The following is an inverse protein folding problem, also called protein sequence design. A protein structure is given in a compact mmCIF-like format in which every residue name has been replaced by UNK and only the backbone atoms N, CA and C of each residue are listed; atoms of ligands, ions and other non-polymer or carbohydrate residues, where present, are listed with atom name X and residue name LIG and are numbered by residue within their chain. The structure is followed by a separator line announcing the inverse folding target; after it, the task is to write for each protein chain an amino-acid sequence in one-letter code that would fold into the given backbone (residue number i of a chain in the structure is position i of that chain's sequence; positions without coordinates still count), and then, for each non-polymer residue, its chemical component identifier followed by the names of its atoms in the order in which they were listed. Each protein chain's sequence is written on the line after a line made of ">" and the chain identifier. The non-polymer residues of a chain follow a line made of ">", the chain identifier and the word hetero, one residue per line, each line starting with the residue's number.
data_IF_960838002319
#
_entry.id   IF_960838002319
#
_cell.length_a   1.000
_cell.length_b   1.000
_cell.length_c   1.000
_cell.angle_alpha   90.00
_cell.angle_beta   90.00
_cell.angle_gamma   90.00
#
_symmetry.space_group_name_H-M   'P 1'
#
loop_
_entity.id
_entity.type
_entity.pdbx_description
1 polymer ?
#
# COMPACT_ATOMS: atom_id res chain seq x y z
N UNK A 1 -24.64 -8.40 9.10
CA UNK A 1 -23.53 -7.96 9.71
C UNK A 1 -22.37 -7.91 8.02
N UNK A 2 -21.43 -6.84 7.56
CA UNK A 2 -20.11 -6.78 7.04
C UNK A 2 -19.26 -7.68 7.53
N UNK A 3 -18.68 -9.10 6.54
CA UNK A 3 -17.65 -9.33 7.20
C UNK A 3 -16.11 -8.89 7.68
N UNK A 4 -15.28 -8.75 8.47
CA UNK A 4 -14.20 -8.09 8.98
C UNK A 4 -13.22 -9.04 7.92
N UNK A 5 -12.40 -8.43 6.94
CA UNK A 5 -11.33 -8.72 6.47
C UNK A 5 -9.91 -8.12 7.13
N UNK A 6 -9.19 -8.79 7.48
CA UNK A 6 -7.93 -8.00 7.50
C UNK A 6 -7.00 -8.37 6.53
N UNK A 7 -6.10 -7.35 5.98
CA UNK A 7 -5.02 -7.69 5.32
C UNK A 7 -3.70 -6.93 5.56
N UNK A 8 -2.58 -7.79 5.74
CA UNK A 8 -1.00 -7.05 6.34
C UNK A 8 0.12 -7.08 5.32
N UNK A 9 0.83 -6.18 4.67
CA UNK A 9 1.54 -5.76 3.60
C UNK A 9 2.37 -4.46 3.45
N UNK A 10 2.79 -4.14 2.36
CA UNK A 10 3.00 -2.89 2.01
C UNK A 10 2.35 -2.31 1.11
N UNK A 11 2.16 -1.27 1.48
CA UNK A 11 1.63 0.58 0.53
C UNK A 11 2.83 1.12 0.07
N UNK A 12 2.86 1.02 -1.07
CA UNK A 12 4.03 1.75 -1.86
C UNK A 12 3.68 2.88 -2.28
N UNK A 13 4.58 4.20 -2.50
CA UNK A 13 4.74 5.39 -3.43
C UNK A 13 4.50 4.51 -4.94
N UNK A 14 3.69 4.48 -5.82
CA UNK A 14 3.97 4.63 -7.42
C UNK A 14 4.53 6.00 -7.79
N UNK A 15 5.51 5.91 -8.66
CA UNK A 15 5.46 6.88 -9.53
C UNK A 15 5.92 6.41 -11.25
N UNK A 16 4.73 6.49 -11.17
CA UNK A 16 4.85 5.96 -13.18
C UNK A 16 4.87 7.14 -14.04
N UNK A 17 5.64 6.78 -15.51
CA UNK A 17 6.00 7.72 -16.19
C UNK A 17 4.66 7.92 -16.89
N UNK A 18 4.55 9.47 -17.46
CA UNK A 18 3.20 9.38 -18.28
C UNK A 18 2.94 9.09 -19.71
N UNK A 19 1.95 8.43 -20.28
CA UNK A 19 1.74 8.23 -21.62
C UNK A 19 2.14 6.67 -21.63
N UNK A 20 3.20 6.34 -22.63
CA UNK A 20 4.06 5.93 -22.63
C UNK A 20 5.78 5.73 -22.73
N UNK A 21 5.72 6.89 -22.15
CA UNK A 21 7.00 7.16 -22.52
C UNK A 21 8.22 6.32 -20.95
N UNK A 22 9.36 6.85 -21.62
CA UNK A 22 10.48 5.97 -20.65
C UNK A 22 11.17 6.42 -19.45
N UNK A 23 11.78 6.42 -18.48
CA UNK A 23 12.77 7.09 -17.75
C UNK A 23 13.36 8.09 -18.11
N UNK A 24 14.23 7.40 -18.81
CA UNK A 24 15.15 8.21 -19.70
C UNK A 24 14.65 9.83 -20.20
N UNK A 25 13.52 9.58 -20.55
CA UNK A 25 12.61 10.65 -21.48
C UNK A 25 11.57 11.42 -20.91
N UNK A 26 11.07 10.71 -19.55
CA UNK A 26 10.44 11.49 -18.63
C UNK A 26 10.96 12.68 -18.40
N UNK A 27 10.20 13.98 -18.15
CA UNK A 27 10.48 15.08 -16.80
C UNK A 27 9.47 14.70 -15.12
N UNK A 28 8.71 14.40 -15.41
CA UNK A 28 7.24 14.07 -14.62
C UNK A 28 6.71 12.70 -14.55
N UNK A 29 6.22 12.52 -13.05
CA UNK A 29 5.92 11.26 -12.86
C UNK A 29 4.29 11.36 -12.20
N UNK A 30 3.61 10.46 -12.69
CA UNK A 30 2.16 10.92 -12.11
C UNK A 30 2.31 9.96 -10.73
N UNK A 31 1.67 10.68 -9.66
CA UNK A 31 1.73 9.73 -8.15
C UNK A 31 0.40 9.01 -7.93
N UNK A 32 0.84 7.76 -7.22
CA UNK A 32 -0.51 7.12 -6.31
C UNK A 32 0.37 6.24 -5.66
N UNK A 33 -0.34 5.43 -4.96
CA UNK A 33 -0.72 4.40 -3.80
C UNK A 33 -0.93 3.15 -3.99
N UNK A 34 -0.06 2.06 -3.79
CA UNK A 34 -0.45 0.73 -4.32
C UNK A 34 0.43 -0.15 -3.34
N UNK A 35 0.10 -1.78 -3.41
CA UNK A 35 0.55 -2.78 -2.49
C UNK A 35 -0.40 -3.95 -3.06
N UNK A 36 -0.13 -5.15 -3.05
CA UNK A 36 -0.51 -6.10 -3.41
C UNK A 36 -1.56 -6.13 -2.34
N UNK A 37 -1.68 -6.01 -1.06
CA UNK A 37 -2.74 -6.76 0.11
C UNK A 37 -3.39 -5.41 0.17
N UNK A 38 -2.90 -4.22 -0.13
CA UNK A 38 -3.26 -2.94 -0.19
C UNK A 38 -4.40 -2.79 -1.41
N UNK A 39 -4.10 -3.46 -2.23
CA UNK A 39 -5.28 -3.43 -3.43
C UNK A 39 -6.18 -4.37 -2.99
N UNK A 40 -5.82 -5.34 -2.32
CA UNK A 40 -6.69 -6.52 -1.93
C UNK A 40 -7.95 -5.84 -0.88
N UNK A 41 -7.07 -5.03 -0.18
CA UNK A 41 -8.18 -4.48 1.18
C UNK A 41 -9.09 -3.37 0.47
N UNK A 42 -8.60 -2.43 -0.82
CA UNK A 42 -9.24 -1.58 -1.60
C UNK A 42 -10.23 -2.31 -2.17
N UNK A 43 -10.08 -3.32 -3.04
CA UNK A 43 -10.89 -4.45 -3.79
C UNK A 43 -12.13 -5.02 -2.39
N UNK A 44 -11.75 -5.25 -1.93
CA UNK A 44 -13.16 -5.75 -0.46
C UNK A 44 -13.93 -4.67 -0.01
N UNK A 45 -12.70 -3.39 0.27
CA UNK A 45 -13.90 -1.84 0.37
C UNK A 45 -15.00 -1.79 -0.54
N UNK A 46 -14.53 -1.85 -1.76
CA UNK A 46 -15.67 -1.55 -2.68
C UNK A 46 -16.79 -2.59 -3.21
N UNK A 47 -16.61 -3.94 -2.32
CA UNK A 47 -17.24 -4.40 -3.16
C UNK A 47 -18.50 -4.25 -1.33
N UNK A 48 -18.22 -3.76 -0.08
CA UNK A 48 -18.99 -2.95 0.83
C UNK A 48 -18.85 -3.92 1.89
N UNK A 49 -17.41 -5.10 1.95
CA UNK A 49 -16.71 -5.27 3.00
C UNK A 49 -16.22 -4.61 4.16
N UNK A 50 -15.83 -4.99 5.02
CA UNK A 50 -14.97 -4.21 6.02
C UNK A 50 -13.89 -4.36 6.35
N UNK A 51 -13.09 -3.73 5.29
CA UNK A 51 -11.41 -4.08 5.27
C UNK A 51 -10.94 -3.35 5.99
N UNK A 52 -9.52 -3.89 6.23
CA UNK A 52 -8.27 -3.58 7.06
C UNK A 52 -7.20 -3.31 6.85
N UNK A 53 -6.86 -2.47 6.39
CA UNK A 53 -5.18 -2.61 6.10
C UNK A 53 -4.22 -2.81 7.37
N UNK A 54 -3.17 -3.56 7.29
CA UNK A 54 -2.36 -3.46 8.67
C UNK A 54 -1.00 -3.16 7.87
N UNK A 55 -0.09 -2.57 8.66
CA UNK A 55 1.18 -1.88 8.16
C UNK A 55 1.79 -0.97 8.91
N UNK A 56 2.74 -0.68 8.53
CA UNK A 56 4.01 0.33 8.96
C UNK A 56 4.30 1.61 8.11
N UNK A 57 3.62 2.73 8.72
CA UNK A 57 3.87 4.18 7.98
C UNK A 57 4.72 5.25 8.48
N UNK A 58 5.71 5.95 7.77
CA UNK A 58 6.53 7.19 8.45
C UNK A 58 5.52 7.94 9.25
N UNK A 59 5.61 8.62 9.88
CA UNK A 59 4.80 9.84 10.37
C UNK A 59 4.42 11.62 9.54
N UNK A 60 5.27 11.00 8.11
CA UNK A 60 4.97 12.41 7.83
C UNK A 60 4.43 12.38 6.43
N UNK A 61 4.38 13.75 5.56
CA UNK A 61 3.36 13.81 4.41
C UNK A 61 3.35 12.65 3.61
N UNK A 62 4.34 12.09 3.22
CA UNK A 62 3.98 11.01 2.04
C UNK A 62 3.42 9.71 2.82
N UNK A 63 3.73 9.13 4.16
CA UNK A 63 3.23 8.64 5.04
C UNK A 63 1.92 8.87 5.18
N UNK A 64 1.34 9.90 5.33
CA UNK A 64 -0.04 10.22 5.28
C UNK A 64 -0.63 10.35 3.75
N UNK A 65 -0.20 10.50 3.23
CA UNK A 65 -0.91 10.68 1.50
C UNK A 65 -1.45 8.84 1.65
N UNK A 66 -0.62 8.20 2.03
CA UNK A 66 -0.63 6.56 1.76
C UNK A 66 -1.92 6.41 2.49
N UNK A 67 -2.26 6.60 3.69
CA UNK A 67 -3.23 6.22 4.76
C UNK A 67 -4.35 7.36 3.83
N UNK A 68 -4.24 8.45 3.85
CA UNK A 68 -5.42 9.29 2.82
C UNK A 68 -6.01 8.33 1.57
N UNK A 69 -4.89 8.14 0.97
CA UNK A 69 -5.40 7.01 -0.77
C UNK A 69 -6.03 5.89 0.09
N UNK A 70 -5.88 5.23 1.31
CA UNK A 70 -6.26 3.96 1.46
C UNK A 70 -7.92 4.45 1.91
N UNK A 71 -7.96 5.34 2.68
CA UNK A 71 -9.15 6.41 3.27
C UNK A 71 -10.26 6.49 1.73
N UNK A 72 -9.67 7.00 0.99
CA UNK A 72 -10.76 7.40 0.01
C UNK A 72 -11.38 6.41 -0.74
N UNK A 73 -11.02 5.07 -0.60
CA UNK A 73 -11.56 3.75 -1.17
C UNK A 73 -12.17 3.20 0.38
N UNK A 74 -12.41 3.44 1.34
CA UNK A 74 -13.44 3.20 2.33
C UNK A 74 -12.49 2.20 3.33
N UNK A 75 -11.25 1.65 3.10
CA UNK A 75 -10.20 0.47 3.65
C UNK A 75 -10.24 1.68 5.11
N UNK A 76 -10.20 0.76 6.01
CA UNK A 76 -9.88 1.10 7.69
C UNK A 76 -8.46 1.20 7.74
N UNK A 77 -8.12 2.12 8.16
CA UNK A 77 -6.38 2.45 8.40
C UNK A 77 -6.16 2.47 10.21
N UNK A 78 -7.20 2.11 11.13
CA UNK A 78 -7.45 1.74 12.64
C UNK A 78 -5.76 1.02 12.79
N UNK A 79 -5.50 0.39 11.85
CA UNK A 79 -4.03 -0.62 12.38
C UNK A 79 -2.66 -0.63 11.43
N UNK A 80 -2.64 1.01 10.78
CA UNK A 80 -1.72 1.54 10.79
C UNK A 80 -0.47 2.27 11.68
N UNK A 81 0.37 1.43 11.93
CA UNK A 81 1.38 1.55 13.19
C UNK A 81 2.04 3.13 12.06
N UNK A 82 2.00 4.16 12.64
CA UNK A 82 2.51 5.49 12.55
C UNK A 82 4.05 4.98 12.63
N UNK A 83 5.05 4.91 12.16
CA UNK A 83 6.36 5.20 12.53
C UNK A 83 7.35 4.52 11.39
N UNK A 84 8.85 4.88 11.69
CA UNK A 84 9.87 4.60 10.70
C UNK A 84 9.91 5.78 9.50
N UNK A 85 11.06 5.68 8.88
CA UNK A 85 11.67 6.94 8.24
C UNK A 85 11.25 7.07 6.72
N UNK A 86 10.45 5.80 5.96
CA UNK A 86 10.61 6.06 4.61
C UNK A 86 9.03 5.33 4.22
N UNK A 87 8.43 5.86 3.44
CA UNK A 87 7.51 4.81 2.67
C UNK A 87 8.57 3.82 1.33
N UNK A 88 8.23 2.68 0.97
CA UNK A 88 8.86 2.18 -0.24
C UNK A 88 8.34 2.75 -1.38
N UNK A 89 8.99 2.92 -2.59
CA UNK A 89 8.86 3.51 -3.77
C UNK A 89 9.02 2.45 -5.31
N UNK A 90 8.49 2.65 -6.18
CA UNK A 90 8.67 2.27 -7.09
C UNK A 90 8.53 2.55 -8.26
N UNK A 91 9.13 2.85 -9.08
CA UNK A 91 8.91 3.62 -10.66
C UNK A 91 8.71 2.27 -11.59
N UNK A 92 7.05 3.04 -12.13
CA UNK A 92 6.70 2.55 -13.63
C UNK A 92 6.93 2.88 -14.67
N UNK A 93 7.81 2.07 -15.23
CA UNK A 93 7.32 2.05 -16.95
C UNK A 93 6.07 1.26 -17.31
N UNK A 94 5.06 2.16 -17.95
CA UNK A 94 4.12 1.30 -18.68
C UNK A 94 3.97 0.78 -20.24
N UNK A 95 4.40 -0.68 -20.13
CA UNK A 95 4.63 -1.24 -21.53
C UNK A 95 3.70 -0.72 -22.58
N UNK A 96 4.05 -1.37 -23.64
CA UNK A 96 2.98 -0.86 -24.74
C UNK A 96 3.66 -2.56 -26.34
N UNK A 97 2.41 -2.86 -26.59
CA UNK A 97 2.58 -4.12 -27.52
C UNK A 97 3.72 -4.73 -26.93
N UNK A 98 4.65 -5.33 -27.73
CA UNK A 98 6.18 -6.56 -26.76
C UNK A 98 6.37 -5.66 -26.22
N UNK A 99 6.44 -4.33 -25.90
CA UNK A 99 7.16 -3.63 -24.69
C UNK A 99 6.80 -4.08 -23.40
N UNK A 100 7.07 -4.93 -22.51
CA UNK A 100 6.19 -5.46 -21.41
C UNK A 100 6.50 -3.89 -20.42
N UNK A 101 5.69 -3.97 -19.37
CA UNK A 101 6.04 -2.78 -18.38
C UNK A 101 7.28 -3.30 -17.84
N UNK A 102 8.15 -1.92 -17.00
CA UNK A 102 9.32 -2.10 -16.24
C UNK A 102 8.65 -1.67 -15.04
N UNK A 103 10.00 -2.12 -13.92
CA UNK A 103 9.63 -2.28 -12.47
C UNK A 103 10.66 -1.50 -12.07
N UNK A 104 11.11 -0.89 -11.35
CA UNK A 104 12.24 -0.29 -10.57
C UNK A 104 11.66 -0.20 -9.20
N UNK A 105 12.30 -0.88 -7.96
CA UNK A 105 11.83 -0.62 -6.82
C UNK A 105 13.21 -0.03 -6.22
N UNK A 106 12.65 0.42 -5.20
CA UNK A 106 13.37 1.23 -3.87
C UNK A 106 12.49 1.34 -2.50
N UNK A 107 12.68 0.35 -2.34
CA UNK A 107 11.88 -0.54 -1.00
C UNK A 107 12.24 -1.00 0.12
N UNK A 108 13.76 -0.43 -0.27
CA UNK A 108 14.41 -1.37 0.99
C UNK A 108 14.82 -0.31 2.63
N UNK A 109 14.75 -0.73 3.47
CA UNK A 109 14.63 -0.07 4.50
C UNK A 109 13.17 0.89 4.87
N UNK A 110 12.24 0.77 4.21
CA UNK A 110 10.81 1.47 4.09
C UNK A 110 10.01 0.82 5.60
N UNK A 111 9.24 1.74 6.23
CA UNK A 111 9.10 1.67 8.01
C UNK A 111 8.18 -0.03 8.05
N UNK A 112 7.71 -0.38 6.86
CA UNK A 112 7.08 -1.64 7.04
C UNK A 112 8.01 -2.41 7.12
N UNK A 113 9.98 -2.84 6.39
CA UNK A 113 10.47 -3.55 6.42
C UNK A 113 11.18 -3.68 7.95
N UNK A 114 10.90 -2.77 8.51
CA UNK A 114 11.34 -2.83 9.96
C UNK A 114 10.07 -2.98 11.19
N UNK A 115 9.23 -3.56 10.90
CA UNK A 115 8.00 -4.30 11.87
C UNK A 115 8.76 -5.46 12.41
N UNK A 116 8.22 -5.46 13.56
CA UNK A 116 8.79 -5.88 15.37
C UNK A 116 7.63 -6.64 14.94
N UNK A 117 7.27 -8.36 15.94
CA UNK A 117 6.05 -8.70 16.23
C UNK A 117 5.50 -7.56 17.19
N UNK A 118 5.88 -7.25 17.66
CA UNK A 118 5.61 -6.25 18.94
C UNK A 118 4.96 -4.99 18.76
N UNK A 119 5.08 -4.38 17.03
CA UNK A 119 4.67 -3.23 16.74
C UNK A 119 2.82 -3.37 16.39
N UNK A 120 1.93 -4.08 16.72
CA UNK A 120 0.70 -4.85 16.24
C UNK A 120 0.34 -5.52 17.50
N UNK A 121 -0.83 -5.52 17.94
CA UNK A 121 -1.98 -6.05 19.22
C UNK A 121 -2.56 -7.16 18.38
N UNK A 122 -2.22 -8.34 17.93
CA UNK A 122 -2.80 -8.95 16.67
C UNK A 122 -4.34 -9.59 17.40
N UNK A 123 -4.39 -9.41 18.89
CA UNK A 123 -5.42 -9.99 19.40
C UNK A 123 -6.31 -9.31 19.13
N UNK A 124 -6.28 -7.66 19.26
CA UNK A 124 -7.55 -6.94 18.84
C UNK A 124 -7.75 -6.49 17.43
N UNK A 125 -6.44 -6.64 16.80
CA UNK A 125 -6.02 -6.96 15.21
C UNK A 125 -7.43 -8.12 14.46
N UNK A 126 -6.80 -9.37 15.01
CA UNK A 126 -7.84 -10.33 14.91
C UNK A 126 -9.32 -11.00 15.67
N UNK A 127 -9.76 -10.10 16.45
CA UNK A 127 -11.45 -9.73 16.88
C UNK A 127 -12.14 -9.66 16.40
N UNK A 128 -12.68 -10.54 16.27
CA UNK A 128 -14.19 -11.11 15.11
C UNK A 128 -13.69 -11.14 13.85
N UNK A 129 -12.39 -11.14 13.15
CA UNK A 129 -11.55 -11.17 12.00
C UNK A 129 -12.39 -12.89 11.01
N UNK A 130 -13.08 -12.49 9.96
CA UNK A 130 -13.70 -13.74 9.44
C UNK A 130 -12.46 -13.89 8.02
N UNK A 131 -11.67 -13.33 7.82
CA UNK A 131 -10.56 -13.09 6.75
C UNK A 131 -9.09 -12.56 7.26
N UNK A 132 -8.08 -13.22 6.84
CA UNK A 132 -6.88 -12.68 6.92
C UNK A 132 -6.26 -13.16 5.55
N UNK A 133 -5.58 -12.29 4.50
CA UNK A 133 -5.16 -12.08 3.78
C UNK A 133 -3.43 -11.59 3.58
N UNK A 134 -2.58 -12.12 3.40
CA UNK A 134 -1.20 -11.85 3.08
C UNK A 134 -0.49 -12.38 1.76
N UNK A 135 0.65 -12.28 1.44
CA UNK A 135 1.42 -12.47 0.46
C UNK A 135 3.03 -12.51 0.60
#
# INVERSE_FOLDING_TARGET
>A
MSSKVVTFGEIMLRLSTPGFTRFVQTQNFDSTYGGGEANVAVALSNYGLESYFVTKLPKHEIGQSAVNHLRRFGVNTNYIKRDGQRVGIYFLETGASQRASKVIYDRSNSAVTTVNTNDFNWNEIFKDCDWFHWT
#
